data_IF_824255635976
#
_entry.id   IF_824255635976
#
_cell.length_a   1.000
_cell.length_b   1.000
_cell.length_c   1.000
_cell.angle_alpha   90.00
_cell.angle_beta   90.00
_cell.angle_gamma   90.00
#
_symmetry.space_group_name_H-M   'P 1'
#
loop_
_entity.id
_entity.type
_entity.pdbx_description
1 polymer ?
#
# COMPACT_ATOMS: atom_id res chain seq x y z
N UNK A 1 0.91 10.48 -33.37
CA UNK A 1 1.03 10.20 -31.96
C UNK A 1 0.50 8.86 -32.15
N UNK A 2 -0.43 8.03 -32.93
CA UNK A 2 -0.82 6.48 -32.73
C UNK A 2 0.26 5.44 -33.41
N UNK A 3 0.56 6.06 -34.55
CA UNK A 3 1.60 5.90 -35.36
C UNK A 3 3.03 5.07 -34.43
N UNK A 4 3.34 6.11 -33.47
CA UNK A 4 5.06 5.80 -32.79
C UNK A 4 4.72 4.89 -31.45
N UNK A 5 3.30 4.85 -30.93
CA UNK A 5 3.46 3.70 -30.30
C UNK A 5 3.51 2.49 -30.59
N UNK A 6 3.24 2.11 -31.72
CA UNK A 6 3.15 1.06 -31.97
C UNK A 6 4.71 0.41 -32.01
N UNK A 7 5.69 0.76 -32.68
CA UNK A 7 6.96 0.35 -32.53
C UNK A 7 8.11 0.18 -31.02
N UNK A 8 6.81 0.34 -30.10
CA UNK A 8 8.23 -0.50 -28.85
C UNK A 8 7.72 -1.59 -28.28
N UNK A 9 9.07 -2.51 -28.47
CA UNK A 9 8.87 -3.33 -27.77
C UNK A 9 9.16 -3.60 -26.15
N UNK A 10 8.33 -3.92 -25.60
CA UNK A 10 8.67 -3.94 -24.52
C UNK A 10 9.49 -5.10 -23.39
N UNK A 11 10.72 -5.06 -22.74
CA UNK A 11 11.78 -6.16 -22.20
C UNK A 11 10.56 -7.66 -22.09
N UNK A 12 10.83 -8.80 -22.62
CA UNK A 12 9.76 -9.85 -21.69
C UNK A 12 11.04 -11.13 -20.82
N UNK A 13 10.11 -11.56 -20.10
CA UNK A 13 10.96 -12.86 -18.66
C UNK A 13 11.07 -13.71 -19.56
N UNK A 14 12.58 -13.62 -19.35
CA UNK A 14 13.64 -14.72 -19.76
C UNK A 14 14.15 -15.99 -18.60
N UNK A 15 14.85 -16.77 -19.30
CA UNK A 15 14.77 -17.78 -18.45
C UNK A 15 15.82 -17.31 -17.53
N UNK A 16 17.11 -16.89 -18.73
CA UNK A 16 18.43 -16.26 -17.99
C UNK A 16 18.23 -15.60 -16.49
N UNK A 17 17.18 -14.69 -16.90
CA UNK A 17 16.85 -13.46 -15.89
C UNK A 17 16.33 -14.29 -14.70
N UNK A 18 15.31 -15.06 -14.51
CA UNK A 18 14.85 -15.81 -13.64
C UNK A 18 15.73 -17.12 -12.85
N UNK A 19 16.56 -17.20 -13.50
CA UNK A 19 18.08 -18.07 -13.23
C UNK A 19 18.54 -17.34 -12.11
N UNK A 20 18.92 -16.00 -12.45
CA UNK A 20 19.60 -14.91 -12.01
C UNK A 20 18.83 -14.40 -10.79
N UNK A 21 17.71 -14.07 -10.76
CA UNK A 21 16.89 -14.26 -9.96
C UNK A 21 16.52 -14.96 -8.13
N UNK A 22 16.37 -16.29 -9.39
CA UNK A 22 16.59 -17.44 -8.26
C UNK A 22 17.90 -18.30 -7.09
N UNK A 23 18.94 -17.68 -7.66
CA UNK A 23 20.24 -17.67 -7.23
C UNK A 23 20.15 -16.28 -5.90
N UNK A 24 19.21 -15.27 -6.18
CA UNK A 24 19.47 -14.12 -4.76
C UNK A 24 18.51 -15.06 -3.92
N UNK A 25 17.38 -15.55 -4.06
CA UNK A 25 16.37 -15.54 -2.84
C UNK A 25 17.42 -16.25 -1.61
N UNK A 26 17.37 -15.58 -0.70
CA UNK A 26 17.46 -15.64 1.13
C UNK A 26 18.70 -15.19 1.14
N UNK A 27 19.17 -13.96 0.11
CA UNK A 27 20.37 -13.50 0.11
C UNK A 27 20.21 -12.18 0.80
N UNK A 28 21.19 -11.62 1.84
CA UNK A 28 20.37 -10.05 1.92
C UNK A 28 20.66 -8.81 1.02
N UNK A 29 19.71 -8.43 0.51
CA UNK A 29 19.91 -7.02 -0.21
C UNK A 29 20.35 -6.22 0.52
N UNK A 30 21.49 -6.01 -0.28
CA UNK A 30 22.19 -3.76 0.00
C UNK A 30 21.13 -3.22 -0.63
N UNK A 31 20.13 -2.46 -0.16
CA UNK A 31 19.90 -2.05 0.03
C UNK A 31 20.32 -0.21 -0.67
N UNK A 32 20.46 -0.11 -1.54
CA UNK A 32 21.14 1.14 -2.31
C UNK A 32 20.10 2.67 -2.26
N UNK A 33 19.02 1.70 -2.21
CA UNK A 33 17.34 2.83 -2.43
C UNK A 33 17.19 3.64 -0.96
N UNK A 34 17.69 5.10 -0.75
CA UNK A 34 17.67 5.55 0.35
C UNK A 34 16.11 5.69 0.81
N UNK A 35 15.30 5.19 1.77
CA UNK A 35 13.97 5.33 2.20
C UNK A 35 13.37 6.71 2.38
N UNK A 36 12.36 6.85 2.49
CA UNK A 36 11.79 8.21 2.42
C UNK A 36 11.98 8.93 3.93
N UNK A 37 12.25 8.13 5.18
CA UNK A 37 12.48 8.29 6.04
C UNK A 37 13.48 7.19 7.29
N UNK A 38 14.23 7.60 8.03
CA UNK A 38 14.89 6.83 8.57
C UNK A 38 14.32 6.24 10.35
N UNK A 39 13.99 8.30 10.51
CA UNK A 39 13.43 8.21 11.59
C UNK A 39 11.74 8.76 12.04
N UNK A 40 10.95 8.08 12.62
CA UNK A 40 9.82 8.49 13.29
C UNK A 40 9.30 9.66 13.94
N UNK A 41 9.96 10.89 12.78
CA UNK A 41 9.83 11.50 13.71
C UNK A 41 8.21 12.47 13.47
N UNK A 42 8.06 13.60 14.87
CA UNK A 42 6.16 13.69 15.02
C UNK A 42 5.68 14.16 13.20
N UNK A 43 6.68 14.82 12.99
CA UNK A 43 5.93 15.52 11.52
C UNK A 43 6.12 14.05 10.60
N UNK A 44 6.75 13.33 10.54
CA UNK A 44 7.04 11.83 9.63
C UNK A 44 5.93 11.51 9.78
N UNK A 45 5.54 10.87 10.85
CA UNK A 45 4.07 10.24 11.45
C UNK A 45 3.21 10.88 10.64
N UNK A 46 3.33 12.19 11.14
CA UNK A 46 1.81 13.22 10.73
C UNK A 46 1.18 13.07 9.66
N UNK A 47 2.53 13.57 8.79
CA UNK A 47 2.41 13.61 7.15
C UNK A 47 2.24 12.53 6.50
N UNK A 48 2.28 11.29 6.99
CA UNK A 48 1.80 9.71 6.55
C UNK A 48 0.24 9.38 7.11
N UNK A 49 0.18 9.96 7.99
CA UNK A 49 -1.04 9.90 8.69
C UNK A 49 -1.99 10.65 7.72
N UNK A 50 -1.58 11.87 7.53
CA UNK A 50 -2.64 12.73 6.90
C UNK A 50 -2.59 12.51 5.17
N UNK A 51 -1.47 11.50 4.79
CA UNK A 51 -1.46 10.82 3.44
C UNK A 51 -2.51 10.19 2.99
N UNK A 52 -2.62 9.18 4.43
CA UNK A 52 -3.79 8.27 4.06
C UNK A 52 -5.15 8.62 4.38
N UNK A 53 -5.42 9.77 4.93
CA UNK A 53 -6.81 10.77 5.45
C UNK A 53 -7.17 10.44 6.61
N UNK A 54 -5.48 10.00 7.77
CA UNK A 54 -6.28 9.80 9.31
C UNK A 54 -5.71 10.53 10.13
N UNK A 55 -6.70 11.46 10.91
CA UNK A 55 -6.31 12.19 11.83
C UNK A 55 -6.68 11.91 13.20
N UNK A 56 -6.30 10.36 13.57
CA UNK A 56 -6.82 9.97 14.85
C UNK A 56 -5.75 10.28 15.71
N UNK A 57 -5.86 11.22 16.80
CA UNK A 57 -5.55 11.79 17.60
C UNK A 57 -3.84 10.87 18.68
N UNK A 58 -4.01 9.71 18.57
CA UNK A 58 -2.72 8.74 18.77
C UNK A 58 -2.04 9.10 18.11
N UNK A 59 -1.50 9.62 16.97
CA UNK A 59 -0.57 10.12 16.53
C UNK A 59 -0.37 11.21 15.81
N UNK A 60 -1.33 12.41 15.34
CA UNK A 60 -1.31 13.47 15.33
C UNK A 60 -1.51 14.06 16.41
N UNK A 61 -2.10 14.43 17.50
CA UNK A 61 -1.98 14.89 18.70
C UNK A 61 -1.06 14.69 19.89
N UNK A 62 -0.25 15.39 20.29
CA UNK A 62 0.84 14.70 21.47
C UNK A 62 0.11 15.55 23.19
N UNK A 63 -0.61 16.08 22.54
CA UNK A 63 -1.21 15.83 24.08
C UNK A 63 -2.15 14.98 24.78
N UNK A 64 -2.76 14.54 23.71
CA UNK A 64 -3.83 13.63 23.53
C UNK A 64 -3.01 11.83 24.18
N UNK A 65 -1.93 11.92 23.33
CA UNK A 65 -1.05 10.58 23.37
C UNK A 65 -0.25 10.45 24.48
N UNK A 66 0.20 11.53 25.43
CA UNK A 66 0.53 11.43 26.05
C UNK A 66 -0.42 10.96 27.41
N UNK A 67 -1.65 11.20 27.42
CA UNK A 67 -2.56 10.11 28.30
C UNK A 67 -2.85 8.65 27.64
N UNK A 68 -2.66 8.37 26.85
CA UNK A 68 -2.50 7.15 26.66
C UNK A 68 -1.55 6.25 27.38
N UNK A 69 -1.63 4.80 27.54
CA UNK A 69 -0.99 3.80 27.77
C UNK A 69 0.80 3.79 26.92
N UNK A 70 0.79 4.45 26.43
CA UNK A 70 2.09 4.45 25.03
C UNK A 70 3.10 5.88 25.78
N UNK A 71 2.51 7.12 26.82
CA UNK A 71 3.07 8.03 27.08
C UNK A 71 3.41 9.04 26.22
N UNK A 72 2.49 8.66 24.88
CA UNK A 72 3.37 9.62 23.97
C UNK A 72 3.01 9.32 22.46
N UNK A 73 3.18 10.18 21.25
CA UNK A 73 3.07 9.54 19.99
C UNK A 73 3.54 8.37 19.68
N UNK A 74 2.56 7.06 19.14
CA UNK A 74 3.40 6.03 18.62
C UNK A 74 2.98 6.22 16.66
N UNK A 75 3.45 6.07 16.26
CA UNK A 75 3.70 5.70 14.29
C UNK A 75 2.13 4.85 14.38
N UNK A 76 1.28 5.08 13.41
CA UNK A 76 0.21 4.27 12.91
C UNK A 76 1.05 3.13 11.91
N UNK A 77 0.23 1.86 12.06
CA UNK A 77 0.88 0.34 11.66
C UNK A 77 1.34 0.72 10.23
N UNK A 78 1.15 1.55 9.65
CA UNK A 78 1.59 1.19 8.02
C UNK A 78 2.87 2.32 7.71
N UNK A 79 2.82 3.07 8.31
CA UNK A 79 4.09 4.04 8.54
C UNK A 79 5.49 3.83 8.43
N UNK A 80 5.48 2.07 8.82
CA UNK A 80 6.83 1.45 7.78
C UNK A 80 7.24 1.17 6.84
N UNK A 81 5.66 1.89 5.72
CA UNK A 81 6.21 1.90 4.30
C UNK A 81 6.97 3.05 4.09
N UNK A 82 7.14 4.07 4.76
CA UNK A 82 8.07 5.24 4.24
C UNK A 82 9.73 4.93 4.81
N UNK A 83 9.80 4.09 5.67
CA UNK A 83 11.03 3.72 6.09
C UNK A 83 12.13 2.34 5.59
N UNK A 84 11.28 1.77 3.88
CA UNK A 84 11.98 0.98 3.57
C UNK A 84 11.07 0.74 1.97
N UNK A 85 11.74 0.95 0.94
CA UNK A 85 11.08 1.28 -0.65
C UNK A 85 10.92 -0.37 -0.81
N UNK A 86 11.77 -1.64 -0.34
CA UNK A 86 11.28 -2.90 -0.91
C UNK A 86 10.26 -3.35 -0.54
N UNK A 87 9.70 -2.71 0.83
CA UNK A 87 8.33 -3.13 0.74
C UNK A 87 7.42 -2.57 0.39
N UNK A 88 7.64 -1.32 -0.12
CA UNK A 88 6.92 -0.39 -1.42
C UNK A 88 6.65 -1.09 -2.66
N UNK A 89 7.30 -2.40 -3.11
CA UNK A 89 7.29 -2.57 -4.81
C UNK A 89 9.07 -1.84 -5.14
N UNK A 90 10.10 -1.30 -4.43
CA UNK A 90 11.44 -1.29 -5.49
C UNK A 90 12.09 -2.58 -5.76
N UNK A 91 11.35 -3.01 -6.49
CA UNK A 91 11.99 -4.44 -6.61
C UNK A 91 13.07 -4.87 -8.17
N UNK A 92 13.92 -5.58 -7.84
CA UNK A 92 15.26 -6.09 -8.73
C UNK A 92 15.27 -7.09 -9.30
N UNK A 93 16.45 -7.10 -10.17
CA UNK A 93 16.11 -7.97 -11.73
C UNK A 93 14.78 -7.94 -12.66
N UNK A 94 15.08 -8.67 -13.71
CA UNK A 94 14.21 -8.20 -14.73
C UNK A 94 13.78 -6.91 -15.29
N UNK A 95 15.24 -6.38 -15.59
CA UNK A 95 14.98 -4.56 -16.08
C UNK A 95 13.77 -4.60 -17.25
N UNK A 96 13.23 -3.17 -16.63
CA UNK A 96 11.93 -2.93 -17.59
C UNK A 96 10.95 -4.01 -17.99
N UNK A 97 10.72 -5.09 -17.25
CA UNK A 97 9.74 -5.52 -17.36
C UNK A 97 8.65 -5.07 -16.16
N UNK A 98 7.27 -4.82 -16.24
CA UNK A 98 6.88 -4.28 -15.76
C UNK A 98 6.66 -4.61 -14.19
N UNK A 99 6.72 -4.16 -12.80
CA UNK A 99 5.93 -4.28 -11.73
C UNK A 99 4.90 -3.61 -11.40
N UNK A 100 4.35 -4.84 -10.85
CA UNK A 100 2.92 -3.86 -9.97
C UNK A 100 2.71 -4.74 -8.69
N UNK A 101 2.72 -3.71 -7.82
CA UNK A 101 2.70 -4.06 -6.48
C UNK A 101 1.38 -4.75 -6.36
N UNK A 102 1.07 -5.81 -5.63
CA UNK A 102 0.14 -6.40 -5.60
C UNK A 102 -0.87 -7.14 -4.12
N UNK A 103 0.05 -6.78 -2.84
CA UNK A 103 -0.07 -7.26 -1.44
C UNK A 103 1.50 -7.47 -0.41
N UNK A 104 0.74 -7.06 0.19
CA UNK A 104 1.49 -7.76 1.56
C UNK A 104 1.00 -8.43 2.60
N UNK A 105 1.33 -9.15 3.40
CA UNK A 105 1.05 -9.59 4.65
C UNK A 105 2.12 -9.05 5.80
N UNK A 106 1.96 -8.50 6.86
CA UNK A 106 2.50 -7.83 8.18
C UNK A 106 2.40 -8.65 9.11
N UNK A 107 3.51 -8.41 10.33
CA UNK A 107 3.33 -9.01 11.72
C UNK A 107 4.03 -7.57 12.29
N UNK A 108 3.17 -7.22 13.28
CA UNK A 108 4.26 -5.79 14.04
C UNK A 108 4.31 -6.76 15.74
N UNK A 109 5.13 -6.42 16.49
CA UNK A 109 5.75 -6.75 17.48
C UNK A 109 5.66 -6.46 18.85
N UNK A 110 5.81 -5.05 18.31
CA UNK A 110 6.38 -3.45 19.13
C UNK A 110 5.41 -2.75 18.61
N UNK A 111 4.90 -1.63 19.54
CA UNK A 111 4.58 -0.44 18.89
C UNK A 111 6.24 0.40 18.30
N UNK A 112 5.90 1.49 17.32
CA UNK A 112 6.99 2.18 16.95
C UNK A 112 6.77 3.36 17.68
N UNK A 113 7.56 4.12 18.69
CA UNK A 113 7.43 5.06 19.16
C UNK A 113 7.70 6.83 18.57
N UNK A 114 7.57 7.46 18.46
CA UNK A 114 8.02 8.89 18.31
C UNK A 114 9.58 8.66 18.42
N UNK A 115 10.48 9.64 17.37
CA UNK A 115 11.65 9.37 17.76
C UNK A 115 12.72 7.56 17.25
N UNK A 116 12.12 7.15 17.33
CA UNK A 116 12.24 5.84 16.71
C UNK A 116 13.44 6.02 15.63
N UNK A 117 14.14 5.47 15.53
CA UNK A 117 15.29 5.19 14.66
C UNK A 117 15.21 3.74 14.30
N UNK A 118 14.72 3.64 12.22
CA UNK A 118 14.45 2.09 11.54
C UNK A 118 15.14 1.63 11.04
N UNK A 119 16.06 0.71 11.24
CA UNK A 119 17.25 -0.05 10.33
C UNK A 119 15.93 -1.13 10.05
N UNK A 120 16.42 -1.95 8.31
CA UNK A 120 15.74 -2.67 7.92
C UNK A 120 16.75 -3.75 7.22
N UNK A 121 16.37 -5.21 7.33
CA UNK A 121 16.84 -5.51 6.56
C UNK A 121 16.14 -6.46 5.35
N UNK A 122 16.72 -6.78 4.32
CA UNK A 122 15.45 -7.58 3.70
C UNK A 122 16.25 -8.54 2.45
N UNK A 123 15.41 -9.45 2.22
CA UNK A 123 15.76 -10.74 1.14
C UNK A 123 14.55 -10.95 0.15
N UNK A 124 15.03 -11.19 -0.88
CA UNK A 124 14.28 -11.96 -1.76
C UNK A 124 13.85 -13.52 -1.26
N UNK A 125 12.60 -13.47 -0.81
CA UNK A 125 11.98 -14.80 -0.18
C UNK A 125 11.72 -15.91 -1.22
N UNK A 126 10.90 -15.70 -2.04
CA UNK A 126 10.62 -16.53 -3.09
C UNK A 126 10.10 -15.90 -4.70
N UNK A 127 10.06 -16.65 -5.42
CA UNK A 127 9.49 -16.66 -6.97
C UNK A 127 8.37 -17.67 -7.05
N UNK A 128 7.47 -17.02 -7.72
CA UNK A 128 6.36 -17.68 -7.86
C UNK A 128 6.09 -18.03 -9.71
N UNK A 129 5.95 -18.97 -10.50
CA UNK A 129 5.75 -18.44 -11.94
C UNK A 129 4.17 -18.75 -12.22
N UNK A 130 3.39 -18.01 -12.75
CA UNK A 130 1.93 -18.14 -12.94
C UNK A 130 1.88 -18.21 -14.93
N UNK A 131 1.24 -19.04 -14.99
CA UNK A 131 0.18 -19.00 -16.26
C UNK A 131 -1.09 -18.25 -16.07
N UNK A 132 -0.52 -17.51 -16.70
CA UNK A 132 -2.10 -16.50 -16.43
C UNK A 132 -2.81 -15.66 -17.54
N UNK A 133 -4.12 -15.72 -17.82
CA UNK A 133 -5.04 -15.76 -19.28
C UNK A 133 -4.94 -14.06 -19.71
N UNK A 134 -4.37 -13.35 -18.66
CA UNK A 134 -4.36 -12.01 -18.91
C UNK A 134 -3.12 -11.44 -19.92
N UNK A 135 -2.18 -11.91 -18.66
CA UNK A 135 -0.62 -11.21 -19.29
C UNK A 135 0.21 -11.99 -19.81
N UNK A 136 -0.11 -13.84 -20.08
CA UNK A 136 1.04 -14.92 -20.58
C UNK A 136 1.64 -15.75 -19.44
N UNK A 137 3.07 -15.44 -19.00
CA UNK A 137 3.58 -15.58 -18.37
C UNK A 137 4.01 -14.24 -17.47
N UNK A 138 3.50 -14.70 -16.21
CA UNK A 138 3.49 -14.30 -15.28
C UNK A 138 4.44 -14.67 -13.60
N UNK A 139 5.22 -13.60 -13.12
CA UNK A 139 6.43 -13.76 -11.87
C UNK A 139 5.93 -13.22 -11.16
N UNK A 140 5.37 -13.74 -9.88
CA UNK A 140 5.24 -13.24 -8.28
C UNK A 140 6.84 -13.33 -7.72
N UNK A 141 7.15 -11.84 -7.23
CA UNK A 141 8.67 -11.58 -6.73
C UNK A 141 8.07 -11.25 -5.33
N UNK A 142 8.35 -12.11 -4.49
CA UNK A 142 7.87 -12.06 -2.82
C UNK A 142 9.06 -11.65 -2.05
N UNK A 143 9.09 -10.59 -1.47
CA UNK A 143 9.85 -9.59 -0.17
C UNK A 143 9.69 -10.25 0.98
N UNK A 144 10.51 -10.10 1.74
CA UNK A 144 10.71 -10.55 3.14
C UNK A 144 11.38 -9.18 3.74
N UNK A 145 11.48 -8.47 4.95
CA UNK A 145 11.57 -7.12 4.98
C UNK A 145 11.46 -7.24 6.83
N UNK A 146 12.47 -7.12 7.21
CA UNK A 146 12.69 -6.95 8.81
C UNK A 146 12.97 -5.43 8.81
N UNK A 147 12.03 -4.90 10.12
CA UNK A 147 12.32 -3.56 10.60
C UNK A 147 12.60 -3.73 12.20
N UNK A 148 13.85 -3.27 12.43
CA UNK A 148 14.63 -2.71 14.02
C UNK A 148 14.44 -1.21 14.36
N UNK A 149 14.14 -1.26 15.67
CA UNK A 149 14.36 0.14 16.32
C UNK A 149 15.58 0.42 16.46
N UNK A 150 16.33 1.39 17.15
CA UNK A 150 17.69 2.06 17.42
C UNK A 150 18.33 0.63 18.78
N UNK A 151 17.57 -0.21 19.10
CA UNK A 151 17.59 -0.35 20.63
C UNK A 151 18.44 -2.15 19.79
N UNK A 152 17.76 -2.60 18.06
CA UNK A 152 18.05 -4.02 18.38
C UNK A 152 16.95 -4.56 18.20
N UNK A 153 15.53 -4.01 18.55
CA UNK A 153 14.47 -4.86 18.90
C UNK A 153 13.18 -5.26 17.65
N UNK A 154 13.37 -5.72 16.86
CA UNK A 154 12.89 -6.35 15.82
C UNK A 154 11.14 -5.66 16.48
N UNK A 155 10.75 -4.54 15.51
CA UNK A 155 9.32 -3.87 15.59
C UNK A 155 7.91 -4.42 15.07
N UNK A 156 8.81 -5.22 13.58
CA UNK A 156 7.83 -5.88 12.21
C UNK A 156 8.46 -6.47 12.13
N UNK A 157 7.56 -7.12 10.65
CA UNK A 157 8.31 -7.67 9.63
C UNK A 157 6.97 -7.89 8.25
N UNK A 158 7.19 -7.72 7.48
CA UNK A 158 6.47 -8.14 6.12
C UNK A 158 7.26 -8.78 5.09
N UNK A 159 5.74 -9.84 4.81
CA UNK A 159 6.37 -10.10 3.22
C UNK A 159 5.43 -9.25 2.26
N UNK A 160 6.18 -8.67 1.47
CA UNK A 160 5.52 -7.97 -0.05
C UNK A 160 5.77 -8.53 -1.09
N UNK A 161 4.76 -8.46 -2.32
CA UNK A 161 4.88 -9.07 -3.67
C UNK A 161 4.52 -8.26 -4.78
N UNK A 162 5.05 -7.93 -5.66
CA UNK A 162 4.50 -7.99 -7.05
C UNK A 162 4.88 -8.70 -7.95
N UNK A 163 3.97 -8.78 -9.02
CA UNK A 163 3.78 -9.14 -10.16
C UNK A 163 4.74 -8.80 -11.27
N UNK A 164 5.63 -9.62 -12.14
CA UNK A 164 6.60 -8.96 -12.89
C UNK A 164 5.40 -9.76 -14.39
N UNK A 165 5.09 -8.48 -15.35
CA UNK A 165 4.01 -9.36 -16.75
C UNK A 165 4.96 -8.68 -17.55
N UNK A 166 4.55 -9.02 -18.91
CA UNK A 166 4.84 -8.43 -19.80
C UNK A 166 3.78 -7.41 -20.62
N UNK A 167 4.81 -6.67 -20.97
CA UNK A 167 3.39 -5.60 -21.34
C UNK A 167 2.71 -5.62 -22.91
N UNK A 168 3.61 -6.21 -23.72
CA UNK A 168 3.34 -6.51 -25.50
C UNK A 168 2.15 -7.18 -24.65
N UNK A 169 2.27 -8.47 -24.16
CA UNK A 169 0.88 -9.01 -24.03
C UNK A 169 -0.34 -8.81 -23.39
N UNK A 170 -0.30 -7.75 -22.22
CA UNK A 170 -1.45 -7.20 -21.88
C UNK A 170 -1.74 -6.37 -22.77
N UNK A 171 -0.61 -5.72 -23.39
CA UNK A 171 -1.27 -4.88 -24.40
C UNK A 171 -2.36 -5.04 -25.46
N UNK A 172 -1.78 -6.69 -26.06
CA UNK A 172 -2.24 -7.39 -27.15
C UNK A 172 -3.92 -7.88 -26.65
N UNK A 173 -3.80 -8.16 -25.86
CA UNK A 173 -5.22 -8.65 -24.75
C UNK A 173 -6.26 -7.66 -24.51
N UNK A 174 -5.52 -6.55 -24.48
CA UNK A 174 -6.54 -4.83 -23.83
C UNK A 174 -7.52 -5.22 -23.28
N UNK A 175 -7.98 -6.44 -23.19
CA UNK A 175 -9.72 -6.76 -23.12
C UNK A 175 -10.02 -6.35 -21.32
N UNK A 176 -8.86 -6.41 -20.08
CA UNK A 176 -9.55 -5.87 -19.20
C UNK A 176 -10.22 -5.04 -18.58
N UNK A 177 -9.43 -4.03 -19.39
CA UNK A 177 -10.07 -2.76 -19.12
C UNK A 177 -11.01 -2.16 -20.26
N UNK A 178 -10.84 -2.36 -21.63
CA UNK A 178 -11.83 -2.23 -21.99
C UNK A 178 -13.05 -1.53 -22.12
N UNK A 179 -13.22 -2.15 -21.33
CA UNK A 179 -14.99 -1.73 -21.03
C UNK A 179 -14.78 -0.27 -20.31
N UNK A 180 -13.96 -0.31 -19.44
CA UNK A 180 -13.71 0.60 -18.42
C UNK A 180 -13.62 1.90 -19.50
N UNK A 181 -12.76 1.88 -20.32
CA UNK A 181 -11.91 2.79 -21.06
C UNK A 181 -12.82 3.14 -22.06
N UNK A 182 -13.89 3.02 -22.39
CA UNK A 182 -14.60 2.64 -23.11
C UNK A 182 -15.98 3.76 -22.43
N UNK A 183 -15.90 3.83 -20.98
CA UNK A 183 -17.05 4.32 -20.52
C UNK A 183 -16.53 5.87 -20.14
N UNK A 184 -17.74 6.84 -20.08
CA UNK A 184 -17.10 8.23 -19.58
C UNK A 184 -16.92 8.55 -18.25
N UNK A 185 -15.96 9.26 -18.20
CA UNK A 185 -15.18 9.51 -16.93
C UNK A 185 -16.62 9.82 -15.69
N UNK A 186 -16.86 9.16 -15.06
CA UNK A 186 -18.12 9.52 -13.87
C UNK A 186 -17.89 11.30 -13.51
N UNK A 187 -19.16 11.44 -13.68
CA UNK A 187 -19.25 12.85 -12.63
C UNK A 187 -20.28 12.56 -11.70
N UNK A 188 -20.05 13.31 -10.55
CA UNK A 188 -20.85 13.57 -9.77
C UNK A 188 -21.86 14.31 -9.39
N UNK A 189 -22.62 14.52 -8.89
CA UNK A 189 -24.04 15.62 -8.28
C UNK A 189 -23.82 16.02 -7.03
N UNK A 190 -24.10 17.07 -6.73
CA UNK A 190 -23.79 18.04 -5.77
C UNK A 190 -24.05 17.12 -4.09
N UNK A 191 -25.36 16.57 -4.44
CA UNK A 191 -25.87 15.80 -3.61
C UNK A 191 -25.10 14.45 -3.48
N UNK A 192 -24.66 13.66 -4.19
CA UNK A 192 -23.77 12.45 -4.29
C UNK A 192 -21.92 12.43 -3.64
N UNK A 193 -21.75 14.37 -3.90
CA UNK A 193 -20.20 14.66 -2.82
C UNK A 193 -21.07 15.26 -1.83
N UNK A 194 -22.14 15.68 -1.55
CA UNK A 194 -22.75 16.24 0.12
C UNK A 194 -22.42 14.69 0.77
N UNK A 195 -23.35 13.57 0.18
CA UNK A 195 -23.13 12.03 0.68
C UNK A 195 -21.87 11.53 1.11
N UNK A 196 -20.53 11.70 0.24
CA UNK A 196 -19.85 11.54 0.39
C UNK A 196 -19.29 12.43 1.61
N UNK A 197 -19.03 13.16 1.76
CA UNK A 197 -19.01 14.05 3.04
C UNK A 197 -19.64 13.85 3.89
N UNK A 198 -20.55 13.12 4.40
CA UNK A 198 -21.02 13.09 5.23
C UNK A 198 -20.79 11.76 5.98
N UNK A 199 -20.09 10.96 5.03
CA UNK A 199 -19.85 9.58 4.92
C UNK A 199 -18.29 9.85 6.18
N UNK A 200 -17.44 10.89 6.13
CA UNK A 200 -16.02 11.34 6.37
C UNK A 200 -16.69 11.95 7.73
N UNK A 201 -17.90 12.83 7.83
CA UNK A 201 -18.01 13.41 9.34
C UNK A 201 -19.09 12.15 10.63
N UNK A 202 -18.77 11.11 9.52
CA UNK A 202 -19.97 9.80 10.24
C UNK A 202 -18.64 9.02 10.83
N UNK A 203 -17.10 8.91 10.30
CA UNK A 203 -16.30 7.97 10.42
C UNK A 203 -16.19 7.80 11.75
N UNK A 204 -16.26 6.42 11.86
CA UNK A 204 -16.28 6.04 13.67
C UNK A 204 -14.79 6.01 14.32
N UNK A 205 -14.48 6.80 15.25
CA UNK A 205 -12.87 6.78 15.81
C UNK A 205 -13.39 6.37 17.25
N UNK A 206 -13.09 5.15 17.15
CA UNK A 206 -13.02 4.94 18.90
C UNK A 206 -12.25 5.57 20.14
N UNK A 207 -11.10 5.81 19.36
CA UNK A 207 -9.82 6.40 20.42
C UNK A 207 -9.81 5.88 21.98
N UNK A 208 -9.97 6.50 23.01
CA UNK A 208 -9.43 6.17 24.21
C UNK A 208 -10.57 5.19 24.73
N UNK A 209 -11.67 5.10 24.31
CA UNK A 209 -12.68 4.30 24.87
C UNK A 209 -12.48 2.85 24.27
N UNK A 210 -11.86 1.87 25.63
CA UNK A 210 -11.56 0.82 25.08
C UNK A 210 -12.67 -0.67 24.65
N UNK A 211 -11.90 -0.89 23.88
CA UNK A 211 -12.93 -2.28 23.43
C UNK A 211 -12.17 -3.76 23.96
N UNK A 212 -12.85 -4.16 25.03
CA UNK A 212 -12.51 -5.91 25.51
C UNK A 212 -13.10 -6.37 24.63
N UNK A 213 -11.82 -7.46 24.94
CA UNK A 213 -12.50 -8.80 24.06
C UNK A 213 -13.40 -9.42 24.33
N UNK A 214 -13.89 -9.47 25.52
CA UNK A 214 -15.15 -10.03 26.35
C UNK A 214 -16.30 -9.22 25.35
N UNK A 215 -16.22 -8.41 25.04
CA UNK A 215 -17.55 -7.38 24.47
C UNK A 215 -17.26 -7.87 22.98
N UNK A 216 -16.43 -8.33 22.46
CA UNK A 216 -16.65 -8.66 20.81
C UNK A 216 -17.23 -10.18 20.63
N UNK A 217 -18.21 -9.99 19.37
CA UNK A 217 -18.82 -11.22 18.87
C UNK A 217 -18.34 -11.61 17.62
N UNK A 218 -17.90 -13.05 17.55
CA UNK A 218 -18.37 -13.66 16.32
C UNK A 218 -19.23 -13.04 15.34
N UNK A 219 -18.84 -12.90 13.88
CA UNK A 219 -20.01 -12.08 12.85
C UNK A 219 -20.32 -10.95 13.19
N UNK A 220 -19.65 -10.22 14.29
CA UNK A 220 -19.57 -8.50 14.27
C UNK A 220 -19.71 -8.20 13.20
N UNK A 221 -20.01 -6.90 12.37
CA UNK A 221 -19.73 -6.05 11.20
C UNK A 221 -18.97 -5.09 12.04
N UNK A 222 -17.78 -4.44 11.53
CA UNK A 222 -17.23 -3.19 11.79
C UNK A 222 -18.02 -2.08 11.59
N UNK A 223 -17.84 -0.99 11.66
CA UNK A 223 -18.29 0.25 11.00
C UNK A 223 -17.71 0.58 9.55
N UNK A 224 -18.78 0.68 8.53
CA UNK A 224 -18.09 0.71 6.84
C UNK A 224 -17.17 2.21 7.06
N UNK A 225 -15.85 1.69 6.56
CA UNK A 225 -14.87 2.85 5.97
C UNK A 225 -15.11 3.33 4.24
N UNK A 226 -14.67 4.62 4.42
CA UNK A 226 -15.35 5.02 3.18
C UNK A 226 -14.30 5.92 2.60
N UNK A 227 -13.66 5.80 1.45
CA UNK A 227 -12.22 6.81 1.16
C UNK A 227 -13.14 7.23 -0.43
N UNK A 228 -12.37 8.31 -0.70
CA UNK A 228 -12.70 8.66 -2.04
C UNK A 228 -13.91 9.93 -1.90
N UNK A 229 -14.37 10.55 -2.77
CA UNK A 229 -14.04 10.15 -4.34
C UNK A 229 -12.62 10.35 -4.81
N UNK A 230 -12.15 9.30 -5.39
CA UNK A 230 -10.53 9.80 -5.35
C UNK A 230 -10.01 11.06 -6.47
N UNK A 231 -8.87 11.55 -6.00
CA UNK A 231 -8.70 12.49 -7.13
C UNK A 231 -6.75 12.00 -6.86
N UNK A 232 -6.17 12.93 -8.33
CA UNK A 232 -5.05 12.59 -8.20
C UNK A 232 -4.22 13.89 -6.75
N UNK A 233 -4.87 15.39 -6.75
CA UNK A 233 -4.44 15.47 -5.23
C UNK A 233 -4.29 14.56 -4.22
N UNK A 234 -5.27 13.74 -3.97
CA UNK A 234 -5.27 12.82 -3.29
C UNK A 234 -4.25 11.54 -3.29
N UNK A 235 -3.59 11.11 -4.51
CA UNK A 235 -2.44 10.52 -4.35
C UNK A 235 -1.13 10.82 -4.17
N UNK A 236 -1.07 12.36 -4.60
CA UNK A 236 0.13 12.85 -4.64
C UNK A 236 0.52 13.01 -2.97
N UNK A 237 -0.54 13.67 -2.20
CA UNK A 237 -0.68 13.45 -0.84
C UNK A 237 -0.08 12.22 -0.08
N UNK A 238 -0.66 11.28 -0.60
CA UNK A 238 0.14 10.08 0.07
C UNK A 238 1.43 10.15 -0.63
N UNK A 239 1.68 10.07 -2.18
CA UNK A 239 3.44 10.69 -2.39
C UNK A 239 4.14 11.38 -1.22
N UNK A 240 3.36 12.29 -1.06
CA UNK A 240 4.34 12.86 -0.14
C UNK A 240 4.58 12.63 1.25
N UNK A 241 3.71 12.03 1.92
CA UNK A 241 3.98 11.56 3.00
C UNK A 241 5.09 10.10 3.16
N UNK A 242 4.25 9.10 2.14
CA UNK A 242 5.46 7.78 1.66
C UNK A 242 6.69 8.03 1.42
N UNK A 243 6.40 9.15 0.53
CA UNK A 243 7.87 9.87 -0.62
C UNK A 243 7.96 9.17 -1.60
N UNK A 244 7.17 8.00 -2.14
CA UNK A 244 7.12 7.56 -3.62
C UNK A 244 8.41 6.58 -3.35
N UNK A 245 8.25 5.79 -5.04
CA UNK A 245 9.83 4.77 -5.41
C UNK A 245 10.48 5.80 -5.77
N UNK A 246 10.40 6.64 -6.80
CA UNK A 246 10.71 7.11 -8.07
C UNK A 246 11.10 8.80 -7.66
N UNK A 247 9.91 8.88 -6.76
CA UNK A 247 10.13 10.65 -7.02
C UNK A 247 11.20 11.02 -6.43
N UNK A 248 12.12 12.26 -8.25
CA UNK A 248 13.21 12.64 -7.26
C UNK A 248 13.65 13.70 -8.21
N UNK A 249 13.83 14.88 -7.93
CA UNK A 249 13.91 16.19 -8.68
C UNK A 249 15.25 16.54 -9.40
N UNK A 250 15.54 17.19 -10.61
CA UNK A 250 16.47 17.71 -10.93
C UNK A 250 17.90 16.45 -11.11
N UNK A 251 19.03 17.08 -10.50
CA UNK A 251 20.01 16.67 -10.41
C UNK A 251 19.64 15.27 -10.13
N UNK A 252 18.97 14.51 -9.14
CA UNK A 252 18.53 13.58 -8.07
C UNK A 252 17.95 12.73 -9.20
N UNK A 253 16.92 13.27 -9.98
CA UNK A 253 16.08 12.02 -10.64
C UNK A 253 17.28 11.86 -11.81
N UNK A 254 17.98 12.46 -12.60
CA UNK A 254 19.09 12.12 -13.38
C UNK A 254 20.09 11.09 -13.19
N UNK A 255 20.26 11.39 -11.66
CA UNK A 255 21.29 10.01 -11.14
C UNK A 255 20.32 8.82 -11.01
N UNK A 256 19.61 9.00 -10.55
CA UNK A 256 18.22 7.35 -11.01
C UNK A 256 18.76 7.15 -11.88
N UNK A 257 18.21 7.93 -13.04
CA UNK A 257 17.73 7.43 -14.86
C UNK A 257 19.49 6.79 -14.73
N UNK A 258 20.60 7.88 -14.76
CA UNK A 258 21.49 6.92 -15.10
C UNK A 258 22.01 5.70 -14.37
N UNK A 259 21.97 5.52 -12.87
CA UNK A 259 22.05 4.47 -12.24
C UNK A 259 21.16 2.93 -12.51
N UNK A 260 20.05 3.57 -13.15
CA UNK A 260 18.75 2.46 -13.42
C UNK A 260 17.97 2.64 -15.10
N UNK A 261 18.29 2.84 -16.29
CA UNK A 261 18.27 3.35 -17.29
C UNK A 261 16.74 3.32 -17.66
N UNK A 262 16.46 1.92 -17.17
CA UNK A 262 14.86 0.88 -16.78
C UNK A 262 14.25 1.83 -16.27
N UNK A 263 14.12 2.71 -15.57
CA UNK A 263 13.26 3.76 -14.61
C UNK A 263 12.92 4.53 -15.25
N UNK A 264 13.86 5.19 -16.82
CA UNK A 264 13.56 6.57 -17.64
C UNK A 264 12.89 6.13 -18.61
N UNK A 265 11.30 6.52 -18.08
CA UNK A 265 10.10 6.14 -19.49
C UNK A 265 10.03 7.83 -20.26
N UNK A 266 10.48 7.94 -21.85
CA UNK A 266 10.49 9.36 -22.35
C UNK A 266 8.92 9.30 -22.09
N UNK A 267 8.59 10.73 -21.68
CA UNK A 267 7.44 11.49 -22.07
C UNK A 267 7.18 12.36 -23.34
N UNK A 268 5.89 13.16 -22.68
CA UNK A 268 5.54 13.58 -24.18
C UNK A 268 6.33 14.99 -24.29
N UNK A 269 6.81 15.65 -23.82
CA UNK A 269 8.18 16.31 -24.20
C UNK A 269 9.79 15.64 -24.29
N UNK A 270 9.64 14.77 -24.56
CA UNK A 270 10.98 14.12 -24.93
C UNK A 270 11.80 13.52 -23.76
N UNK A 271 11.34 14.19 -22.64
CA UNK A 271 12.25 14.03 -21.72
C UNK A 271 12.37 12.63 -20.52
N UNK A 272 13.02 11.94 -20.23
CA UNK A 272 13.36 10.95 -19.28
C UNK A 272 12.79 11.04 -18.19
N UNK A 273 11.64 10.30 -17.53
CA UNK A 273 10.97 10.44 -16.13
C UNK A 273 10.35 9.34 -15.80
N UNK A 274 9.64 8.98 -14.62
CA UNK A 274 9.58 8.26 -13.61
C UNK A 274 8.75 7.53 -14.24
N UNK A 275 8.55 5.99 -14.03
CA UNK A 275 7.38 4.86 -14.05
C UNK A 275 6.09 5.52 -13.16
N UNK A 276 6.19 5.89 -12.34
CA UNK A 276 5.29 6.44 -10.74
C UNK A 276 4.53 7.26 -11.07
N UNK A 277 4.50 7.87 -12.81
CA UNK A 277 3.68 9.18 -13.07
C UNK A 277 2.57 8.35 -13.33
N UNK A 278 2.17 7.15 -13.83
CA UNK A 278 0.90 6.33 -14.11
C UNK A 278 0.15 6.83 -12.73
N UNK A 279 0.52 7.57 -11.32
CA UNK A 279 -0.48 7.71 -10.51
C UNK A 279 -0.92 9.53 -10.73
N UNK A 280 -0.25 10.13 -11.48
CA UNK A 280 -1.01 11.34 -11.71
C UNK A 280 -1.29 11.92 -13.03
N UNK A 281 -1.00 10.73 -14.27
CA UNK A 281 -0.62 11.23 -15.64
C UNK A 281 -1.53 9.95 -16.22
N UNK A 282 -2.60 10.71 -16.48
CA UNK A 282 -4.01 10.26 -17.15
C UNK A 282 -3.16 8.85 -18.47
N UNK A 283 -2.97 10.12 -19.62
CA UNK A 283 -2.29 9.62 -20.79
C UNK A 283 -1.10 8.85 -20.66
N UNK A 284 -0.49 8.72 -20.04
CA UNK A 284 0.52 7.91 -19.42
C UNK A 284 -0.15 6.43 -19.12
N UNK A 285 -1.17 6.14 -18.09
CA UNK A 285 -1.72 5.66 -16.95
C UNK A 285 -2.37 4.67 -18.06
N UNK A 286 -3.38 5.19 -19.22
CA UNK A 286 -4.20 4.63 -20.27
C UNK A 286 -2.67 3.83 -21.53
N UNK A 287 -1.22 4.72 -21.29
CA UNK A 287 -0.64 3.84 -22.51
C UNK A 287 -0.29 2.31 -21.82
N UNK A 288 -0.02 2.40 -20.81
CA UNK A 288 0.56 0.92 -19.99
C UNK A 288 -0.72 -0.07 -19.72
N UNK A 289 -1.93 0.58 -19.66
CA UNK A 289 -2.93 -0.63 -19.55
C UNK A 289 -3.96 0.03 -18.33
N UNK A 290 -3.63 0.68 -17.45
CA UNK A 290 -4.48 1.07 -16.71
C UNK A 290 -5.73 1.53 -16.83
N UNK A 291 -6.61 1.58 -16.03
CA UNK A 291 -8.03 2.16 -16.44
C UNK A 291 -7.64 3.73 -16.92
N UNK A 292 -6.90 4.67 -15.92
CA UNK A 292 -6.59 5.98 -16.01
C UNK A 292 -5.45 6.21 -15.03
N UNK A 293 -5.38 7.23 -14.13
CA UNK A 293 -4.58 7.42 -12.64
C UNK A 293 -5.19 6.66 -11.70
N UNK A 294 -4.41 6.17 -11.04
CA UNK A 294 -4.59 5.24 -9.42
C UNK A 294 -4.11 5.78 -8.85
N UNK A 295 -4.35 5.12 -7.42
CA UNK A 295 -4.16 5.27 -6.13
C UNK A 295 -2.96 4.21 -6.14
N UNK A 296 -2.09 4.44 -4.92
CA UNK A 296 -1.11 3.55 -4.77
C UNK A 296 -1.56 1.82 -3.84
N UNK A 297 -0.33 0.76 -4.27
CA UNK A 297 -0.95 -0.28 -3.21
C UNK A 297 -0.52 -0.05 -2.03
N UNK A 298 0.27 0.42 -1.54
CA UNK A 298 0.89 0.25 -0.41
C UNK A 298 -0.47 1.16 0.36
N UNK A 299 -0.88 2.19 -0.20
CA UNK A 299 -1.87 3.20 0.13
C UNK A 299 -3.30 2.28 0.55
N UNK A 300 -3.65 1.58 -0.28
CA UNK A 300 -4.83 0.46 0.75
C UNK A 300 -4.34 -0.45 1.08
N UNK A 301 -3.33 -0.78 2.05
CA UNK A 301 -2.83 -1.29 3.03
C UNK A 301 -3.19 -0.88 4.12
N UNK A 302 -2.56 0.45 3.86
CA UNK A 302 -2.73 1.62 5.14
C UNK A 302 -4.23 1.97 5.33
N UNK A 303 -5.15 1.78 4.07
CA UNK A 303 -6.59 1.93 4.58
C UNK A 303 -7.07 1.43 5.03
N UNK A 304 -6.94 -0.53 4.65
CA UNK A 304 -7.36 -1.72 5.55
C UNK A 304 -6.97 -1.39 7.40
N UNK A 305 -5.67 -1.07 7.53
CA UNK A 305 -4.87 -0.62 9.00
C UNK A 305 -5.55 0.33 9.40
N UNK A 306 -5.98 1.25 9.10
CA UNK A 306 -6.97 2.55 9.24
C UNK A 306 -8.04 2.15 10.04
N UNK A 307 -8.47 1.39 8.88
CA UNK A 307 -9.81 0.89 9.52
C UNK A 307 -9.98 0.07 10.55
N UNK A 308 -8.75 -1.00 10.85
CA UNK A 308 -8.38 -1.71 12.07
C UNK A 308 -8.36 -1.07 13.53
N UNK A 309 -7.53 0.32 13.31
CA UNK A 309 -7.12 1.01 14.46
C UNK A 309 -7.98 1.57 14.90
N UNK A 310 -9.22 2.18 13.61
CA UNK A 310 -10.21 3.03 14.09
C UNK A 310 -11.72 2.10 15.10
N UNK A 311 -11.20 0.98 14.87
CA UNK A 311 -12.47 -0.23 15.24
C UNK A 311 -11.68 -0.46 16.69
N UNK A 312 -10.49 -0.98 16.62
CA UNK A 312 -9.40 -1.43 17.85
C UNK A 312 -9.57 -0.64 18.96
N UNK A 313 -9.35 0.73 18.64
CA UNK A 313 -8.80 1.87 19.65
C UNK A 313 -7.81 1.67 20.42
N UNK A 314 -7.27 2.72 21.57
CA UNK A 314 -6.06 2.90 21.81
C UNK A 314 -5.74 2.02 22.23
N UNK A 315 -6.19 0.85 23.24
CA UNK A 315 -5.62 0.31 24.40
C UNK A 315 -5.73 -1.48 23.05
N UNK A 316 -5.65 -1.39 22.25
CA UNK A 316 -6.15 -2.23 21.10
C UNK A 316 -4.26 -2.37 19.91
N UNK A 317 -3.92 -3.47 19.71
CA UNK A 317 -2.47 -3.39 19.46
C UNK A 317 -2.85 -4.62 17.79
N UNK A 318 -2.85 -3.91 16.92
CA UNK A 318 -2.41 -4.93 15.14
C UNK A 318 -1.73 -5.32 15.58
N UNK A 319 -2.04 -6.84 15.20
CA UNK A 319 -0.88 -8.07 15.49
C UNK A 319 -0.28 -8.46 14.33
N UNK A 320 -1.35 -8.91 13.10
CA UNK A 320 -1.07 -9.05 11.72
C UNK A 320 -2.17 -8.41 10.55
N UNK A 321 -1.55 -8.24 9.75
CA UNK A 321 -2.19 -7.84 8.40
C UNK A 321 -2.13 -8.19 7.49
N UNK A 322 -2.90 -8.81 6.32
CA UNK A 322 -2.51 -8.91 5.14
C UNK A 322 -3.68 -8.33 4.40
N UNK A 323 -2.77 -7.56 2.93
CA UNK A 323 -3.60 -6.98 2.05
C UNK A 323 -3.35 -7.47 0.56
N UNK A 324 -4.38 -7.77 -0.41
CA UNK A 324 -4.74 -8.84 -1.54
C UNK A 324 -5.27 -7.91 -3.00
N UNK A 325 -4.54 -6.78 -3.40
CA UNK A 325 -5.07 -6.29 -4.34
C UNK A 325 -5.44 -7.09 -5.76
N UNK A 326 -6.77 -6.68 -6.53
CA UNK A 326 -7.34 -7.09 -7.38
C UNK A 326 -7.49 -6.45 -8.48
N UNK A 327 -7.80 -5.12 -8.70
CA UNK A 327 -8.00 -3.89 -9.30
C UNK A 327 -7.48 -2.96 -8.99
N UNK A 328 -7.46 -2.00 -9.67
CA UNK A 328 -7.02 -0.26 -9.71
C UNK A 328 -8.27 0.66 -8.88
N UNK A 329 -7.62 1.27 -8.31
CA UNK A 329 -9.26 2.52 -8.05
C UNK A 329 -8.37 3.57 -8.63
N UNK A 330 -8.95 3.97 -10.62
CA UNK A 330 -8.81 5.05 -10.92
C UNK A 330 -9.59 6.59 -10.38
N UNK A 331 -8.98 7.25 -10.16
CA UNK A 331 -9.29 8.72 -9.86
C UNK A 331 -10.59 8.72 -10.37
N UNK A 332 -11.55 9.24 -9.47
CA UNK A 332 -13.23 9.16 -9.47
C UNK A 332 -13.93 7.81 -8.87
N UNK A 333 -13.13 6.75 -8.65
CA UNK A 333 -13.74 5.87 -7.64
C UNK A 333 -14.07 6.41 -6.17
N UNK A 334 -14.72 5.84 -5.89
CA UNK A 334 -14.76 5.99 -4.08
C UNK A 334 -14.85 4.15 -3.98
N UNK A 335 -14.12 4.43 -2.18
CA UNK A 335 -14.27 2.73 -1.79
C UNK A 335 -14.86 2.67 -0.62
N UNK A 336 -15.69 1.57 -0.56
CA UNK A 336 -16.03 1.30 0.80
C UNK A 336 -15.62 0.22 1.32
N UNK A 337 -14.59 0.22 2.90
CA UNK A 337 -14.43 -0.56 3.35
C UNK A 337 -14.86 -1.37 4.10
N UNK A 338 -15.34 -2.56 4.09
CA UNK A 338 -16.16 -3.53 5.12
C UNK A 338 -15.60 -4.40 5.65
N UNK A 339 -15.57 -4.68 7.52
CA UNK A 339 -15.53 -5.81 7.20
C UNK A 339 -16.38 -6.67 8.51
N UNK A 340 -15.51 -7.91 8.98
CA UNK A 340 -16.36 -8.51 10.14
C UNK A 340 -15.49 -9.24 11.03
N UNK A 341 -16.17 -9.81 11.96
CA UNK A 341 -14.98 -10.28 13.43
C UNK A 341 -15.44 -11.80 12.95
N UNK A 342 -14.28 -12.65 12.43
CA UNK A 342 -14.34 -13.93 11.74
C UNK A 342 -14.68 -14.60 12.69
N UNK A 343 -13.35 -15.07 13.66
CA UNK A 343 -13.59 -15.41 15.13
C UNK A 343 -12.74 -14.57 16.36
N UNK A 344 -12.65 -14.80 17.91
CA UNK A 344 -11.84 -14.89 18.52
C UNK A 344 -11.17 -15.63 19.37
N UNK A 345 -9.88 -15.76 19.72
CA UNK A 345 -9.18 -16.62 20.48
C UNK A 345 -7.78 -16.27 21.48
N UNK A 346 -7.57 -17.41 22.35
CA UNK A 346 -6.13 -16.63 23.21
C UNK A 346 -5.00 -17.52 22.62
N UNK A 347 -3.95 -16.94 22.41
CA UNK A 347 -2.84 -17.50 21.85
C UNK A 347 -1.93 -16.74 22.73
N UNK A 348 -1.10 -17.88 23.30
CA UNK A 348 0.13 -17.23 24.40
C UNK A 348 -0.28 -16.35 25.18
N UNK A 349 -1.44 -16.29 25.93
CA UNK A 349 -1.98 -15.27 26.74
C UNK A 349 -2.50 -14.17 26.33
N UNK A 350 -2.01 -13.84 24.78
CA UNK A 350 -2.92 -12.90 24.36
C UNK A 350 -4.27 -13.10 23.78
N UNK A 351 -5.48 -11.93 24.15
CA UNK A 351 -6.60 -12.25 23.30
C UNK A 351 -6.55 -11.54 22.17
N UNK A 352 -7.07 -12.45 20.90
CA UNK A 352 -7.07 -11.62 19.56
C UNK A 352 -8.34 -12.53 19.30
N UNK A 353 -8.56 -11.28 18.03
CA UNK A 353 -9.72 -10.94 17.23
C UNK A 353 -8.99 -11.19 15.98
N UNK A 354 -9.67 -12.14 15.39
CA UNK A 354 -9.33 -11.97 13.44
C UNK A 354 -10.71 -11.62 12.74
N UNK A 355 -10.29 -10.67 11.94
CA UNK A 355 -11.01 -9.96 11.27
C UNK A 355 -10.84 -10.28 9.63
N UNK A 356 -11.69 -10.30 8.82
CA UNK A 356 -12.12 -10.32 7.86
C UNK A 356 -12.31 -9.01 6.85
N UNK A 357 -11.57 -8.63 6.29
CA UNK A 357 -12.00 -7.36 5.67
C UNK A 357 -11.87 -7.55 3.85
N UNK A 358 -13.17 -6.44 3.39
CA UNK A 358 -13.20 -6.25 1.86
C UNK A 358 -13.49 -5.02 1.17
N UNK A 359 -13.04 -4.72 0.22
CA UNK A 359 -12.80 -2.95 -0.13
C UNK A 359 -13.87 -3.19 -1.68
N UNK A 360 -15.28 -3.07 -1.85
CA UNK A 360 -15.55 -2.58 -2.82
C UNK A 360 -16.03 -1.33 -3.22
N UNK A 361 -15.55 -1.02 -4.89
CA UNK A 361 -16.16 0.65 -5.23
C UNK A 361 -17.40 0.89 -5.85
N UNK A 362 -18.09 1.84 -5.66
CA UNK A 362 -19.51 2.46 -5.92
C UNK A 362 -20.02 1.38 -6.82
N UNK A 363 -19.58 0.43 -7.86
CA UNK A 363 -20.21 -0.09 -8.58
C UNK A 363 -20.21 -1.98 -8.24
N UNK A 364 -19.84 -1.73 -6.64
CA UNK A 364 -19.68 -3.17 -5.93
C UNK A 364 -18.83 -3.92 -6.74
N UNK A 365 -17.83 -3.53 -7.18
CA UNK A 365 -16.84 -4.15 -7.97
C UNK A 365 -15.46 -4.59 -6.79
N UNK A 366 -14.75 -5.71 -6.66
CA UNK A 366 -13.88 -5.99 -5.39
C UNK A 366 -12.44 -5.34 -6.05
N UNK A 367 -12.58 -4.67 -5.28
CA UNK A 367 -10.71 -3.56 -4.85
C UNK A 367 -9.50 -4.05 -4.19
N UNK A 368 -9.82 -4.99 -3.14
CA UNK A 368 -9.10 -5.42 -2.37
C UNK A 368 -9.97 -6.89 -0.89
N UNK A 369 -8.66 -7.54 -0.93
CA UNK A 369 -9.23 -8.40 0.45
C UNK A 369 -8.40 -8.04 1.08
N UNK A 370 -8.63 -8.01 2.81
CA UNK A 370 -7.61 -7.91 3.49
C UNK A 370 -8.11 -8.80 4.67
N UNK A 371 -7.40 -9.12 5.94
CA UNK A 371 -7.50 -9.54 6.89
C UNK A 371 -6.79 -9.10 8.36
N UNK A 372 -7.08 -8.79 9.35
CA UNK A 372 -6.21 -8.46 10.50
C UNK A 372 -6.29 -9.56 11.44
N UNK A 373 -5.65 -9.55 12.47
CA UNK A 373 -5.34 -9.98 13.99
C UNK A 373 -5.12 -8.34 14.82
N UNK A 374 -6.07 -8.47 15.57
CA UNK A 374 -5.93 -7.30 16.89
C UNK A 374 -5.99 -8.51 18.28
N UNK A 375 -5.13 -7.91 19.05
CA UNK A 375 -4.76 -7.93 20.49
C UNK A 375 -6.12 -7.01 20.98
N UNK A 376 -7.03 -7.20 21.81
CA UNK A 376 -7.57 -6.27 22.90
C UNK A 376 -7.36 -6.56 24.00
N UNK A 377 -7.45 -5.69 24.75
CA UNK A 377 -7.46 -5.75 26.52
C UNK A 377 -8.60 -6.44 26.81
N UNK A 378 -8.62 -7.67 27.87
CA UNK A 378 -9.39 -8.11 28.80
C UNK A 378 -9.82 -8.00 29.68
N UNK A 379 -11.00 -8.40 30.67
CA UNK A 379 -11.09 -8.11 32.18
C UNK A 379 -10.32 -8.70 33.06
N UNK A 380 -10.11 -10.02 32.70
CA UNK A 380 -9.45 -11.13 33.63
C UNK A 380 -10.10 -12.34 33.17
#
# INVERSE_FOLDING_TARGET
MAAQLAERSFPKITENGLDALRERIGKKIDNTAEPWCYEATRDNIRHYAHGIGDDNPLWCDPAYAAKTKYGGIIALPSFLFATDRIVSGYVGGLPGVHAMWSGADWTWHKPVHRNDEIRTEAYLKELIEHDTRFAGRAVQQIYHVDFFNQQGDKVAEADSWCFRTERDHAREQGTKYKEVRAKAPRRYSKEEIAEAYNLYRNEEVRGATPRYWEDVNEGEALPVMFKGPMTVTGFIAYAQGWGGLYIRANKLAWKLIDAHPGVGITNRFGIPDVPERVHWEEDFALEVGAPGAYDYGPERTSWLTHHLTNWMGDDGFLRRASCKIRRHNPEGDMLFIKGHVKRKYIEDGKHLVEIEQEARNQDDELSVLGSGVVELPSRG
#
